data_IF_072435437328
#
_entry.id   IF_072435437328
#
_cell.length_a   1.000
_cell.length_b   1.000
_cell.length_c   1.000
_cell.angle_alpha   90.00
_cell.angle_beta   90.00
_cell.angle_gamma   90.00
#
_symmetry.space_group_name_H-M   'P 1'
#
loop_
_entity.id
_entity.type
_entity.pdbx_description
1 polymer ?
#
# COMPACT_ATOMS: atom_id res chain seq x y z
N UNK A 1 -16.35 45.34 -27.91
CA UNK A 1 -16.57 44.17 -27.07
C UNK A 1 -14.82 44.78 -26.24
N UNK A 2 -14.73 44.57 -25.18
CA UNK A 2 -13.58 45.00 -24.61
C UNK A 2 -12.34 43.64 -24.51
N UNK A 3 -11.29 44.24 -24.76
CA UNK A 3 -10.15 42.87 -25.11
C UNK A 3 -9.75 42.68 -23.63
N UNK A 4 -9.54 41.78 -23.13
CA UNK A 4 -8.87 41.00 -22.10
C UNK A 4 -7.66 40.23 -21.56
N UNK A 5 -6.69 40.89 -21.40
CA UNK A 5 -4.90 40.17 -21.18
C UNK A 5 -5.18 38.87 -20.08
N UNK A 6 -4.42 38.14 -20.56
CA UNK A 6 -4.56 37.22 -19.39
C UNK A 6 -3.34 36.32 -18.91
N UNK A 7 -2.41 37.57 -18.76
CA UNK A 7 -0.74 36.87 -18.68
C UNK A 7 -0.35 36.44 -17.01
N UNK A 8 -1.02 37.64 -16.36
CA UNK A 8 -0.82 37.10 -14.51
C UNK A 8 -1.71 35.91 -14.27
N UNK A 9 -3.02 35.91 -15.29
CA UNK A 9 -3.60 34.45 -14.76
C UNK A 9 -2.84 33.60 -15.29
N UNK A 10 -2.08 33.51 -16.25
CA UNK A 10 -1.58 32.13 -17.25
C UNK A 10 -0.16 31.71 -16.06
N UNK A 11 0.54 32.78 -15.50
CA UNK A 11 1.52 32.68 -14.56
C UNK A 11 1.41 31.85 -13.71
N UNK A 12 0.44 32.19 -12.91
CA UNK A 12 -0.29 31.70 -11.32
C UNK A 12 -0.63 30.57 -11.95
N UNK A 13 -1.24 29.74 -12.80
CA UNK A 13 -1.17 28.95 -13.46
C UNK A 13 -0.60 27.83 -13.76
N UNK A 14 0.83 28.24 -14.34
CA UNK A 14 2.02 27.39 -14.92
C UNK A 14 2.86 27.55 -13.27
N UNK A 15 2.99 28.64 -12.55
CA UNK A 15 3.73 28.75 -11.22
C UNK A 15 2.77 27.06 -10.24
N UNK A 16 1.64 27.31 -10.14
CA UNK A 16 0.77 25.92 -9.59
C UNK A 16 1.56 24.73 -9.77
N UNK A 17 1.66 24.30 -10.83
CA UNK A 17 2.11 23.24 -11.51
C UNK A 17 3.35 22.68 -11.15
N UNK A 18 4.55 23.79 -11.58
CA UNK A 18 5.32 23.64 -11.33
C UNK A 18 5.94 23.24 -9.53
N UNK A 19 4.93 24.21 -8.95
CA UNK A 19 5.26 24.03 -7.13
C UNK A 19 5.01 22.12 -6.95
N UNK A 20 3.94 21.78 -7.53
CA UNK A 20 3.84 20.50 -7.90
C UNK A 20 4.91 19.47 -8.26
N UNK A 21 6.11 20.40 -9.29
CA UNK A 21 6.94 19.16 -9.61
C UNK A 21 8.18 19.28 -9.13
N UNK A 22 8.60 19.84 -7.76
CA UNK A 22 9.61 20.68 -7.62
C UNK A 22 10.32 19.34 -7.18
N UNK A 23 9.86 18.43 -7.12
CA UNK A 23 10.88 16.71 -6.76
C UNK A 23 11.35 16.21 -7.93
N UNK A 24 11.01 16.59 -9.16
CA UNK A 24 11.06 15.56 -10.75
C UNK A 24 12.14 16.44 -10.77
N UNK A 25 12.78 14.65 -11.70
CA UNK A 25 14.11 15.22 -12.47
C UNK A 25 14.51 16.25 -13.79
N UNK A 26 15.16 17.03 -14.11
CA UNK A 26 15.61 17.61 -15.13
C UNK A 26 14.62 18.92 -15.28
N UNK A 27 14.30 18.87 -16.48
CA UNK A 27 13.22 19.80 -17.13
C UNK A 27 11.85 19.45 -16.95
N UNK A 28 11.47 18.04 -15.82
CA UNK A 28 10.17 18.13 -15.40
C UNK A 28 9.72 18.59 -13.98
N UNK A 29 10.52 19.40 -13.36
CA UNK A 29 10.49 20.73 -12.77
C UNK A 29 10.42 21.66 -13.28
N UNK A 30 11.22 22.24 -14.13
CA UNK A 30 11.58 23.65 -14.63
C UNK A 30 10.62 23.99 -15.64
N UNK A 31 10.15 22.95 -16.35
CA UNK A 31 9.39 23.52 -17.92
C UNK A 31 8.00 23.21 -17.29
N UNK A 32 7.10 24.30 -17.77
CA UNK A 32 5.73 24.17 -17.44
C UNK A 32 4.80 22.82 -18.44
N UNK A 33 5.13 22.41 -19.39
CA UNK A 33 4.85 21.14 -20.77
C UNK A 33 5.16 20.39 -19.82
N UNK A 34 6.46 19.72 -19.94
CA UNK A 34 6.85 18.99 -19.54
C UNK A 34 6.45 18.59 -17.75
N UNK A 35 6.55 19.48 -16.98
CA UNK A 35 5.79 19.31 -15.73
C UNK A 35 4.56 19.36 -15.86
N UNK A 36 3.79 19.25 -16.41
CA UNK A 36 2.19 18.87 -16.79
C UNK A 36 2.28 17.68 -16.93
N UNK A 37 2.77 17.13 -17.86
CA UNK A 37 2.53 15.79 -18.69
C UNK A 37 2.79 15.08 -17.35
N UNK A 38 4.11 15.48 -16.40
CA UNK A 38 4.52 14.37 -15.45
C UNK A 38 3.31 14.37 -13.88
N UNK A 39 2.91 15.49 -13.85
CA UNK A 39 2.05 15.78 -13.07
C UNK A 39 0.58 14.87 -12.92
N UNK A 40 0.09 15.26 -14.22
CA UNK A 40 -1.37 13.83 -14.52
C UNK A 40 -0.82 12.51 -14.46
N UNK A 41 0.36 12.17 -14.92
CA UNK A 41 0.27 10.76 -15.04
C UNK A 41 0.68 10.27 -13.63
N UNK A 42 1.49 11.56 -12.21
CA UNK A 42 1.84 10.88 -11.01
C UNK A 42 0.61 10.59 -10.60
N UNK A 43 -0.10 12.12 -10.63
CA UNK A 43 -2.20 11.72 -10.07
C UNK A 43 -2.55 10.65 -10.36
N UNK A 44 -2.54 9.71 -11.86
CA UNK A 44 -3.17 8.82 -12.06
C UNK A 44 -2.64 7.69 -11.14
N UNK A 45 -1.07 7.73 -11.17
CA UNK A 45 -0.36 6.55 -10.48
C UNK A 45 -1.02 6.55 -8.91
N UNK A 46 -0.67 7.75 -8.37
CA UNK A 46 -1.27 8.04 -7.12
C UNK A 46 -2.30 7.21 -6.49
N UNK A 47 -3.94 7.65 -7.57
CA UNK A 47 -4.48 7.24 -7.63
C UNK A 47 -5.08 5.39 -7.44
N UNK A 48 -4.27 4.77 -8.11
CA UNK A 48 -4.33 3.74 -8.38
C UNK A 48 -3.41 2.92 -7.46
N UNK A 49 -2.00 3.38 -6.79
CA UNK A 49 -1.39 2.38 -6.40
C UNK A 49 -2.08 3.14 -4.71
N UNK A 50 -3.06 3.95 -4.44
CA UNK A 50 -4.03 3.78 -2.66
C UNK A 50 -4.14 2.92 -3.06
N UNK A 51 -5.12 1.98 -4.37
CA UNK A 51 -5.74 0.73 -4.48
C UNK A 51 -5.14 -0.04 -4.45
N UNK A 52 -3.86 -0.20 -4.69
CA UNK A 52 -2.79 -1.77 -4.71
C UNK A 52 -2.11 -1.36 -3.25
N UNK A 53 -2.13 -0.73 -2.65
CA UNK A 53 -1.22 -0.72 -1.19
C UNK A 53 -1.81 -1.64 -0.52
N UNK A 54 -3.23 -1.63 -0.34
CA UNK A 54 -3.98 -2.03 0.18
C UNK A 54 -3.77 -3.91 -0.02
N UNK A 55 -3.67 -4.38 -1.27
CA UNK A 55 -3.67 -5.63 -2.02
C UNK A 55 -1.80 -6.05 -1.21
N UNK A 56 -0.85 -5.24 -1.56
CA UNK A 56 -0.09 -5.02 -1.34
C UNK A 56 0.41 -5.66 0.32
N UNK A 57 0.11 -4.91 0.73
CA UNK A 57 0.45 -5.10 2.41
C UNK A 57 -0.47 -6.70 2.47
N UNK A 58 -1.74 -6.94 2.83
CA UNK A 58 -2.72 -8.19 2.34
C UNK A 58 -1.36 -9.22 1.90
N UNK A 59 -1.31 -9.08 1.06
CA UNK A 59 0.23 -10.36 0.74
C UNK A 59 1.28 -10.29 1.42
N UNK A 60 1.89 -9.00 1.54
CA UNK A 60 2.97 -9.47 2.55
C UNK A 60 2.61 -10.20 4.41
N UNK A 61 1.36 -9.62 4.79
CA UNK A 61 0.84 -10.31 5.98
C UNK A 61 0.64 -11.71 5.61
N UNK A 62 0.24 -12.42 4.45
CA UNK A 62 -0.32 -13.35 4.62
C UNK A 62 1.52 -14.01 4.53
N UNK A 63 2.19 -14.06 3.58
CA UNK A 63 3.63 -14.23 3.27
C UNK A 63 4.20 -14.50 4.84
N UNK A 64 3.90 -13.67 5.47
CA UNK A 64 4.41 -13.54 6.79
C UNK A 64 4.18 -14.72 7.62
N UNK A 65 2.60 -15.02 7.43
CA UNK A 65 2.49 -15.95 8.16
C UNK A 65 2.49 -17.05 7.57
N UNK A 66 2.40 -17.03 6.35
CA UNK A 66 3.01 -18.51 6.00
C UNK A 66 4.71 -18.56 6.12
N UNK A 67 5.49 -18.03 6.57
CA UNK A 67 7.04 -18.36 6.63
C UNK A 67 6.83 -18.50 7.99
N UNK A 68 6.39 -17.78 9.03
CA UNK A 68 5.71 -18.41 10.14
C UNK A 68 5.41 -20.21 10.59
N UNK A 69 4.44 -20.15 9.93
CA UNK A 69 3.71 -21.65 9.76
C UNK A 69 4.59 -22.56 9.23
N UNK A 70 5.25 -22.47 8.23
CA UNK A 70 6.26 -23.46 7.53
C UNK A 70 7.64 -23.56 8.53
N UNK A 71 7.91 -22.71 8.95
CA UNK A 71 8.97 -22.86 10.52
C UNK A 71 8.63 -23.91 11.74
N UNK A 72 7.40 -23.83 11.98
CA UNK A 72 6.47 -24.78 12.55
C UNK A 72 6.27 -25.88 11.82
N UNK A 73 6.36 -25.99 10.54
CA UNK A 73 6.01 -27.26 9.91
C UNK A 73 4.57 -27.38 9.88
N UNK A 74 3.38 -26.60 10.06
CA UNK A 74 2.31 -26.20 9.68
C UNK A 74 2.35 -26.02 8.38
N UNK A 75 1.11 -26.05 7.35
CA UNK A 75 0.39 -25.41 6.69
C UNK A 75 -0.28 -24.13 6.80
N UNK A 76 -0.26 -22.60 5.71
CA UNK A 76 -0.92 -21.69 6.09
C UNK A 76 -2.60 -22.21 5.83
N UNK A 77 -2.87 -22.91 4.68
CA UNK A 77 -4.09 -23.05 4.28
C UNK A 77 -5.13 -23.64 5.43
N UNK A 78 -4.48 -24.76 5.95
CA UNK A 78 -4.94 -25.64 7.30
C UNK A 78 -5.47 -24.84 8.38
N UNK A 79 -4.16 -23.95 8.71
CA UNK A 79 -4.55 -23.39 9.76
C UNK A 79 -5.30 -21.81 9.43
N UNK A 80 -5.74 -21.37 8.32
CA UNK A 80 -6.50 -20.22 7.89
C UNK A 80 -8.31 -21.16 8.40
N UNK A 81 -8.29 -22.67 8.05
CA UNK A 81 -9.40 -22.89 8.01
C UNK A 81 -9.98 -23.50 9.28
N UNK A 82 -8.75 -23.53 10.17
CA UNK A 82 -8.91 -23.76 11.73
C UNK A 82 -9.66 -22.68 11.85
N UNK A 83 -8.77 -21.56 11.83
CA UNK A 83 -9.14 -20.11 12.74
C UNK A 83 -10.72 -20.01 12.47
N UNK A 84 -11.01 -19.89 11.05
CA UNK A 84 -12.15 -19.92 10.84
C UNK A 84 -13.48 -21.11 11.52
N UNK A 85 -12.94 -22.01 11.64
CA UNK A 85 -13.94 -23.09 11.93
C UNK A 85 -14.11 -22.84 13.41
N UNK A 86 -12.95 -22.53 14.08
CA UNK A 86 -13.37 -21.70 15.99
C UNK A 86 -13.64 -20.68 15.68
N UNK A 87 -14.30 -19.99 15.05
CA UNK A 87 -15.02 -18.62 14.67
C UNK A 87 -13.87 -17.68 15.64
N UNK A 88 -12.42 -17.49 15.33
CA UNK A 88 -11.59 -17.04 15.49
C UNK A 88 -11.41 -15.90 14.56
N UNK A 89 -11.93 -14.60 14.59
CA UNK A 89 -12.27 -13.35 13.39
C UNK A 89 -11.04 -12.50 13.73
N UNK A 90 -9.90 -13.00 13.63
CA UNK A 90 -8.44 -11.98 13.49
C UNK A 90 -8.09 -11.96 11.95
N UNK A 91 -8.26 -10.74 11.94
CA UNK A 91 -7.28 -10.08 10.64
C UNK A 91 -6.06 -10.12 10.48
N UNK A 92 -5.64 -10.86 9.22
CA UNK A 92 -4.73 -11.17 8.85
C UNK A 92 -3.00 -10.22 9.32
N UNK A 93 -3.41 -8.40 9.36
CA UNK A 93 -2.68 -7.74 9.93
C UNK A 93 -2.03 -7.83 11.02
N UNK A 94 -3.24 -8.49 11.93
CA UNK A 94 -2.68 -8.32 13.64
C UNK A 94 -1.85 -10.33 13.56
N UNK A 95 -2.67 -10.82 13.04
CA UNK A 95 -1.67 -12.37 12.76
C UNK A 95 -0.34 -11.91 12.84
N UNK A 96 -0.22 -11.69 11.28
CA UNK A 96 1.35 -11.11 11.24
C UNK A 96 1.94 -10.29 12.36
N UNK A 97 1.65 -9.26 12.88
CA UNK A 97 2.15 -8.38 14.09
C UNK A 97 2.53 -9.57 15.05
N UNK A 98 1.41 -10.39 15.60
CA UNK A 98 1.65 -11.43 16.50
C UNK A 98 3.16 -12.31 16.04
N UNK A 99 3.29 -12.82 15.31
CA UNK A 99 4.40 -13.75 14.97
C UNK A 99 5.71 -12.86 14.27
N UNK A 100 5.59 -11.36 14.70
CA UNK A 100 6.64 -11.13 14.59
C UNK A 100 7.03 -10.35 16.19
N UNK A 101 6.17 -10.16 17.27
CA UNK A 101 6.46 -9.71 18.23
C UNK A 101 6.42 -11.05 19.09
N UNK A 102 5.38 -11.23 19.24
CA UNK A 102 5.01 -12.88 20.35
C UNK A 102 5.13 -13.86 19.55
N UNK A 103 6.07 -14.78 19.27
CA UNK A 103 5.97 -15.67 18.63
C UNK A 103 5.23 -17.21 19.48
N UNK A 104 5.44 -17.28 20.91
CA UNK A 104 4.94 -17.73 21.95
C UNK A 104 3.41 -17.64 21.53
N UNK A 105 2.72 -16.84 21.91
CA UNK A 105 1.18 -16.49 21.82
C UNK A 105 0.51 -17.22 20.64
N UNK A 106 1.54 -17.09 19.56
CA UNK A 106 1.10 -17.32 17.82
C UNK A 106 1.53 -18.46 17.94
N UNK A 107 2.33 -19.08 18.38
CA UNK A 107 2.69 -20.45 18.31
C UNK A 107 1.20 -21.66 19.23
N UNK A 108 0.82 -20.80 20.25
CA UNK A 108 -0.43 -21.07 21.09
C UNK A 108 -1.85 -21.31 20.57
N UNK A 109 -1.80 -20.22 19.52
CA UNK A 109 -2.97 -19.52 18.50
C UNK A 109 -3.38 -20.84 17.30
N UNK A 110 -1.79 -21.19 17.05
CA UNK A 110 -2.02 -21.66 15.68
C UNK A 110 -1.27 -23.19 15.72
N UNK A 111 -1.34 -23.60 16.93
CA UNK A 111 -0.90 -25.31 17.73
C UNK A 111 -2.01 -25.71 18.19
N UNK A 112 -2.95 -25.02 19.01
CA UNK A 112 -4.07 -25.18 19.42
C UNK A 112 -4.79 -26.41 18.38
N UNK A 113 -4.27 -27.18 17.86
CA UNK A 113 -4.93 -28.49 17.43
C UNK A 113 -4.05 -29.14 16.62
N UNK A 114 -3.36 -29.83 17.69
CA UNK A 114 -2.50 -31.53 17.12
C UNK A 114 -4.12 -32.19 18.08
N UNK A 115 -5.40 -32.52 17.13
CA UNK A 115 -6.05 -33.47 17.35
C UNK A 115 -6.40 -33.59 15.62
N UNK A 116 -6.08 -34.77 15.40
CA UNK A 116 -6.37 -35.36 13.97
C UNK A 116 -5.47 -35.12 13.11
#
# INVERSE_FOLDING_TARGET
>A
MIRIKSGKITRKRHQKIIKLSKSFRGSQSKLFKTSNQRVIKSLKNSYADRKKKKSFYKNLWVNRINIFCKLNYINYSKTKDVLKHKKILLNSKIISNLCIFDSTATKRLLVTNKNI
#
